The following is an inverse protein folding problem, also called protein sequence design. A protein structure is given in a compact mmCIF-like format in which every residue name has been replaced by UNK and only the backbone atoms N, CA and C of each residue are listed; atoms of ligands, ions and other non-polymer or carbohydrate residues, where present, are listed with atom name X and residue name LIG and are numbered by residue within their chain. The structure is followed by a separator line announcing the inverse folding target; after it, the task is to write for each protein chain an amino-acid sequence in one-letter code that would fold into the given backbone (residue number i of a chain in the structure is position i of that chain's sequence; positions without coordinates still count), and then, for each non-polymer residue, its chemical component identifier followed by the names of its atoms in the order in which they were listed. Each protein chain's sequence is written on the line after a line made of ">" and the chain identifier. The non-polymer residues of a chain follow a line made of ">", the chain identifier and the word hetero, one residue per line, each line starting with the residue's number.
data_IF_457780973344
#
_entry.id   IF_457780973344
#
_cell.length_a   1.000
_cell.length_b   1.000
_cell.length_c   1.000
_cell.angle_alpha   90.00
_cell.angle_beta   90.00
_cell.angle_gamma   90.00
#
_symmetry.space_group_name_H-M   'P 1'
#
loop_
_entity.id
_entity.type
_entity.pdbx_description
1 polymer ?
#
# COMPACT_ATOMS: atom_id res chain seq x y z
N UNK A 1 6.60 -14.67 7.70
CA UNK A 1 6.99 -13.31 7.13
C UNK A 1 6.48 -12.50 8.34
N UNK A 2 7.81 -11.54 9.44
CA UNK A 2 6.63 -10.32 9.93
C UNK A 2 6.33 -9.76 9.41
N UNK A 3 5.46 -8.89 9.68
CA UNK A 3 4.94 -7.80 8.88
C UNK A 3 4.08 -6.74 9.76
N UNK A 4 3.96 -5.25 10.18
CA UNK A 4 3.39 -4.48 10.82
C UNK A 4 2.73 -3.47 9.66
N UNK A 5 1.52 -3.48 10.01
CA UNK A 5 0.13 -2.64 9.67
C UNK A 5 0.65 -1.55 10.29
N UNK A 6 0.75 -0.26 9.31
CA UNK A 6 1.20 1.46 9.44
C UNK A 6 0.17 2.20 9.07
N UNK A 7 -1.06 1.01 9.05
CA UNK A 7 -1.99 2.10 8.24
C UNK A 7 -3.43 1.90 7.42
N UNK A 8 -4.84 2.37 7.65
CA UNK A 8 -5.97 1.74 7.12
C UNK A 8 -6.60 2.85 6.47
N UNK A 9 -7.21 2.88 5.10
CA UNK A 9 -8.18 3.51 4.53
C UNK A 9 -9.71 2.88 4.34
N UNK A 10 -10.21 3.85 4.44
CA UNK A 10 -11.73 3.68 4.29
C UNK A 10 -12.10 3.90 2.38
N UNK A 11 -10.89 4.61 2.24
CA UNK A 11 -11.57 4.80 0.67
C UNK A 11 -11.23 3.84 -0.33
N UNK A 12 -11.70 2.66 0.07
CA UNK A 12 -11.38 0.87 -0.96
C UNK A 12 -10.00 0.89 -1.58
N UNK A 13 -9.23 2.10 -2.15
CA UNK A 13 -8.22 2.03 -2.66
C UNK A 13 -6.65 2.86 -2.02
N UNK A 14 -5.70 2.49 -2.32
CA UNK A 14 -4.38 2.90 -1.56
C UNK A 14 -3.58 3.73 -2.81
N UNK A 15 -4.18 4.99 -2.76
CA UNK A 15 -3.31 6.08 -4.11
C UNK A 15 -2.16 6.87 -3.77
N UNK A 16 -1.68 6.75 -1.79
CA UNK A 16 -0.50 7.41 -1.47
C UNK A 16 0.35 6.25 -0.63
N UNK A 17 1.36 7.15 -0.99
CA UNK A 17 2.88 5.82 0.03
C UNK A 17 2.87 6.52 1.32
N UNK A 18 2.75 5.36 2.21
CA UNK A 18 2.29 5.78 3.77
C UNK A 18 4.07 6.69 4.10
N UNK A 19 4.64 6.74 3.55
CA UNK A 19 6.10 6.71 3.72
C UNK A 19 6.50 7.59 3.61
N UNK A 20 5.74 8.67 2.54
CA UNK A 20 6.57 10.03 1.70
C UNK A 20 5.80 10.96 1.46
N UNK A 21 4.62 10.29 1.55
CA UNK A 21 3.11 10.68 0.71
C UNK A 21 2.95 11.02 -0.52
N UNK A 22 3.57 10.40 -1.65
CA UNK A 22 3.71 10.47 -2.99
C UNK A 22 2.70 9.53 -3.53
N UNK A 23 2.04 9.80 -4.51
CA UNK A 23 1.13 9.09 -5.53
C UNK A 23 2.10 7.36 -6.21
N UNK A 24 1.33 7.02 -5.54
CA UNK A 24 1.81 5.25 -5.87
C UNK A 24 0.88 4.92 -7.30
N UNK A 25 1.34 4.89 -8.67
CA UNK A 25 1.22 4.47 -9.76
C UNK A 25 1.12 3.01 -10.11
N UNK A 26 1.98 2.21 -8.93
CA UNK A 26 1.97 0.54 -9.46
C UNK A 26 2.07 0.09 -8.39
N UNK A 27 0.89 -0.90 -8.92
CA UNK A 27 0.23 -1.67 -8.26
C UNK A 27 0.96 -3.62 -8.53
N UNK A 28 1.74 -4.26 -7.67
CA UNK A 28 2.12 -5.62 -8.37
C UNK A 28 1.26 -6.82 -8.14
N UNK A 29 0.93 -7.77 -9.03
CA UNK A 29 -0.04 -8.78 -8.92
C UNK A 29 -0.29 -10.09 -7.75
N UNK A 30 0.51 -9.07 -6.59
CA UNK A 30 0.37 -10.01 -5.04
C UNK A 30 -0.26 -9.00 -4.08
N UNK A 31 -0.71 -8.47 -4.04
CA UNK A 31 -0.94 -7.04 -2.99
C UNK A 31 0.27 -6.16 -2.75
N UNK A 32 1.17 -6.25 -3.31
CA UNK A 32 2.32 -5.36 -3.26
C UNK A 32 2.32 -4.11 -4.05
N UNK A 33 2.78 -2.76 -2.96
CA UNK A 33 3.30 -2.06 -4.06
C UNK A 33 4.63 -1.36 -3.78
N UNK A 34 5.18 -1.18 -4.58
CA UNK A 34 6.10 -0.27 -5.04
C UNK A 34 6.21 1.43 -5.16
N UNK A 35 6.84 2.25 -4.19
CA UNK A 35 6.57 3.56 -4.41
C UNK A 35 8.02 4.10 -5.09
N UNK A 36 7.79 4.53 -6.04
CA UNK A 36 8.54 5.01 -7.17
C UNK A 36 9.44 6.37 -6.75
N UNK A 37 8.83 7.37 -5.65
CA UNK A 37 9.64 8.10 -4.92
C UNK A 37 10.54 7.64 -4.03
N UNK A 38 10.24 6.87 -2.84
CA UNK A 38 11.15 6.43 -1.83
C UNK A 38 11.32 4.79 -1.75
N UNK A 39 11.26 4.33 -2.91
CA UNK A 39 11.89 3.14 -3.70
C UNK A 39 11.27 1.78 -2.50
N UNK A 40 10.50 2.45 -1.30
CA UNK A 40 10.25 1.36 -0.48
C UNK A 40 8.84 0.35 -1.37
N UNK A 41 8.70 -0.77 -0.67
CA UNK A 41 7.79 -1.88 -1.73
C UNK A 41 7.16 -2.19 0.15
N UNK A 42 5.92 -2.28 0.07
CA UNK A 42 5.17 -2.47 1.23
C UNK A 42 3.88 -3.51 0.49
N UNK A 43 3.13 -4.28 1.72
CA UNK A 43 2.03 -5.08 1.48
C UNK A 43 1.05 -4.11 1.52
N UNK A 44 -0.38 -4.31 1.03
CA UNK A 44 -1.77 -3.45 0.69
C UNK A 44 -2.99 -5.37 1.12
N UNK A 45 -3.15 -4.77 2.13
CA UNK A 45 -4.18 -6.31 2.47
C UNK A 45 -5.52 -5.28 2.41
N UNK A 46 -6.60 -5.68 1.11
CA UNK A 46 -7.83 -5.34 1.60
C UNK A 46 -8.57 -6.46 1.92
N UNK A 47 -9.52 -5.84 2.53
CA UNK A 47 -10.42 -6.88 3.76
C UNK A 47 -11.83 -6.73 3.05
N UNK A 48 -12.63 -7.53 2.59
CA UNK A 48 -14.08 -7.52 2.29
C UNK A 48 -14.62 -7.16 3.47
N UNK A 49 -15.55 -6.45 3.18
CA UNK A 49 -16.86 -6.50 4.03
C UNK A 49 -18.31 -7.22 4.32
N UNK A 50 -17.89 -8.74 4.18
CA UNK A 50 -18.62 -9.65 3.86
C UNK A 50 -18.11 -10.55 5.39
#
# INVERSE_FOLDING_TARGET
>A
MYGYIAGVTDAGEINYCPYCGEEIIMMHAGGTVTCSSCKRRFGVVEIDEE
#
